data_IF_486354576758
#
_entry.id   IF_486354576758
#
_cell.length_a   1.000
_cell.length_b   1.000
_cell.length_c   1.000
_cell.angle_alpha   90.00
_cell.angle_beta   90.00
_cell.angle_gamma   90.00
#
_symmetry.space_group_name_H-M   'P 1'
#
loop_
_entity.id
_entity.type
_entity.pdbx_description
1 polymer ?
#
# COMPACT_ATOMS: atom_id res chain seq x y z
N UNK A 1 -20.45 -38.35 36.08
CA UNK A 1 -19.91 -37.43 35.23
C UNK A 1 -19.25 -36.66 35.35
N UNK A 2 -17.67 -36.75 35.69
CA UNK A 2 -16.47 -36.23 35.93
C UNK A 2 -15.75 -35.15 34.90
N UNK A 3 -16.14 -33.92 34.92
CA UNK A 3 -15.17 -33.00 34.69
C UNK A 3 -14.03 -33.25 34.91
N UNK A 4 -13.25 -33.66 33.90
CA UNK A 4 -11.65 -33.28 33.65
C UNK A 4 -11.40 -32.16 33.19
N UNK A 5 -9.86 -31.87 34.05
CA UNK A 5 -8.92 -30.81 33.85
C UNK A 5 -8.65 -30.46 33.02
N UNK A 6 -7.97 -29.08 33.18
CA UNK A 6 -7.72 -28.27 32.08
C UNK A 6 -6.40 -28.78 32.20
N UNK A 7 -5.39 -28.78 31.19
CA UNK A 7 -4.11 -28.41 31.02
C UNK A 7 -3.66 -28.53 29.64
N UNK A 8 -3.61 -27.12 29.10
CA UNK A 8 -2.38 -26.49 27.98
C UNK A 8 -0.92 -25.32 28.31
N UNK A 9 -0.63 -25.57 29.27
CA UNK A 9 0.43 -25.12 29.30
C UNK A 9 1.18 -25.21 28.09
N UNK A 10 1.25 -24.70 27.18
CA UNK A 10 2.50 -24.38 26.35
C UNK A 10 2.75 -23.04 25.93
N UNK A 11 4.40 -22.45 26.67
CA UNK A 11 5.38 -22.06 26.04
C UNK A 11 5.03 -20.16 26.12
N UNK A 12 4.80 -19.50 27.23
CA UNK A 12 5.53 -18.39 27.37
C UNK A 12 6.98 -18.48 26.80
N UNK A 13 7.71 -18.39 26.04
CA UNK A 13 8.88 -18.60 25.35
C UNK A 13 8.36 -17.03 24.85
N UNK A 14 9.78 -15.92 24.86
CA UNK A 14 9.79 -14.80 24.40
C UNK A 14 10.23 -14.61 22.93
N UNK A 15 9.39 -13.89 22.48
CA UNK A 15 9.34 -13.45 21.53
C UNK A 15 10.28 -11.72 20.78
N UNK A 16 11.35 -11.84 21.68
CA UNK A 16 12.53 -11.13 21.64
C UNK A 16 13.81 -11.78 21.21
N UNK A 17 13.92 -11.68 19.82
CA UNK A 17 15.68 -12.62 19.31
C UNK A 17 15.78 -12.00 17.84
N UNK A 18 14.39 -11.58 17.16
CA UNK A 18 14.82 -11.66 15.81
C UNK A 18 14.56 -10.19 15.32
N UNK A 19 14.72 -9.20 16.34
CA UNK A 19 14.65 -7.92 15.88
C UNK A 19 16.48 -7.54 14.89
N UNK A 20 17.07 -8.17 15.00
CA UNK A 20 18.46 -7.96 14.45
C UNK A 20 19.61 -8.57 13.85
N UNK A 21 18.63 -8.78 12.94
CA UNK A 21 19.73 -9.43 11.55
C UNK A 21 18.26 -8.66 10.03
N UNK A 22 18.48 -7.81 9.68
CA UNK A 22 18.43 -7.27 8.03
C UNK A 22 18.20 -5.74 8.48
N UNK A 23 19.53 -4.98 8.22
CA UNK A 23 19.63 -4.03 7.85
C UNK A 23 19.28 -3.96 6.62
N UNK A 24 18.07 -3.50 6.54
CA UNK A 24 16.95 -3.09 5.74
C UNK A 24 17.71 -2.05 4.58
N UNK A 25 18.87 -1.86 3.84
CA UNK A 25 19.35 -1.69 2.96
C UNK A 25 17.51 -1.02 2.15
N UNK A 26 17.16 0.33 2.23
CA UNK A 26 16.38 1.14 1.60
C UNK A 26 15.18 0.01 0.05
N UNK A 27 14.14 -0.48 0.20
CA UNK A 27 14.42 -1.38 -0.77
C UNK A 27 14.03 -0.49 -2.13
N UNK A 28 15.05 -0.62 -2.97
CA UNK A 28 15.22 -0.57 -4.13
C UNK A 28 14.23 -1.99 -4.97
N UNK A 29 13.06 -2.12 -4.76
CA UNK A 29 12.00 -2.50 -5.34
C UNK A 29 11.75 -2.02 -6.74
N UNK A 30 12.08 -2.61 -7.73
CA UNK A 30 11.46 -2.45 -8.98
C UNK A 30 9.78 -1.48 -8.71
N UNK A 31 9.28 -0.69 -9.30
CA UNK A 31 7.75 0.02 -9.42
C UNK A 31 8.34 1.60 -8.11
N UNK A 32 8.94 0.97 -7.48
CA UNK A 32 9.08 2.54 -5.72
C UNK A 32 9.12 4.30 -6.73
N UNK A 33 9.92 3.67 -7.85
CA UNK A 33 9.67 5.39 -8.73
C UNK A 33 8.39 5.76 -8.74
N UNK A 34 7.39 4.24 -9.30
CA UNK A 34 6.42 5.05 -9.53
C UNK A 34 5.69 5.31 -9.00
N UNK A 35 5.29 4.46 -7.81
CA UNK A 35 4.73 4.62 -6.38
C UNK A 35 5.22 5.74 -5.89
N UNK A 36 6.41 6.48 -5.67
CA UNK A 36 6.75 7.38 -5.86
C UNK A 36 5.99 9.10 -6.76
N UNK A 37 6.40 8.86 -7.76
CA UNK A 37 5.96 9.58 -8.73
C UNK A 37 4.38 9.85 -8.89
N UNK A 38 3.68 8.73 -8.65
CA UNK A 38 1.88 8.83 -8.37
C UNK A 38 1.97 9.23 -6.41
N UNK A 39 1.96 9.41 -5.75
CA UNK A 39 2.10 9.94 -4.52
C UNK A 39 2.45 11.45 -4.60
N UNK A 40 3.40 11.57 -4.98
CA UNK A 40 3.71 12.66 -5.27
C UNK A 40 2.82 14.07 -5.97
N UNK A 41 2.35 12.94 -7.03
CA UNK A 41 1.82 13.91 -7.97
C UNK A 41 0.11 14.30 -6.73
N UNK A 42 -0.32 12.93 -6.27
CA UNK A 42 -1.65 12.98 -5.25
C UNK A 42 -1.66 13.76 -4.36
N UNK A 43 -0.42 13.91 -3.21
CA UNK A 43 -0.12 14.96 -2.20
C UNK A 43 -0.09 16.15 -2.40
N UNK A 44 0.21 16.57 -3.94
CA UNK A 44 0.42 18.02 -4.42
C UNK A 44 -1.07 18.72 -4.84
N UNK A 45 -1.36 17.91 -5.64
CA UNK A 45 -2.75 18.49 -5.97
C UNK A 45 -3.92 18.00 -4.81
N UNK A 46 -4.06 17.49 -3.69
CA UNK A 46 -4.63 17.37 -2.84
C UNK A 46 -4.29 18.63 -1.96
N UNK A 47 -2.99 19.23 -1.72
CA UNK A 47 -2.52 20.35 -0.91
C UNK A 47 -3.29 21.54 -1.94
N UNK A 48 -2.81 21.52 -3.03
CA UNK A 48 -3.05 23.22 -3.62
C UNK A 48 -4.85 22.99 -3.77
N UNK A 49 -5.80 22.12 -3.89
CA UNK A 49 -6.88 22.09 -3.53
C UNK A 49 -7.40 22.60 -2.17
N UNK A 50 -6.74 21.93 -1.18
CA UNK A 50 -7.05 21.90 -0.17
C UNK A 50 -6.93 23.62 0.55
N UNK A 51 -5.83 24.33 -0.12
CA UNK A 51 -5.30 25.45 0.37
C UNK A 51 -6.21 26.63 -0.60
N UNK A 52 -7.25 26.30 -1.15
CA UNK A 52 -8.04 27.09 -1.99
C UNK A 52 -9.46 27.41 -1.79
N UNK A 53 -9.75 25.91 -0.95
CA UNK A 53 -10.71 25.29 -0.75
C UNK A 53 -11.22 24.68 0.64
N UNK A 54 -12.28 25.10 0.98
CA UNK A 54 -12.79 24.01 2.46
C UNK A 54 -13.34 23.15 2.35
N UNK A 55 -12.83 22.31 1.42
CA UNK A 55 -14.10 21.10 1.22
C UNK A 55 -13.88 19.98 2.05
N UNK A 56 -14.77 18.71 1.85
CA UNK A 56 -14.65 17.90 3.18
C UNK A 56 -13.36 16.99 2.74
N UNK A 57 -12.18 16.69 3.39
CA UNK A 57 -10.85 16.04 2.89
C UNK A 57 -11.24 15.05 2.03
N UNK A 58 -12.15 13.58 2.61
CA UNK A 58 -12.54 13.10 1.26
C UNK A 58 -12.93 13.73 0.01
N UNK A 59 -13.42 14.95 -0.06
CA UNK A 59 -13.35 14.95 -1.96
C UNK A 59 -12.37 15.67 -2.25
N UNK A 60 -11.39 16.45 -1.42
CA UNK A 60 -10.35 16.50 -1.80
C UNK A 60 -9.52 15.41 -2.28
N UNK A 61 -9.48 14.59 -1.57
CA UNK A 61 -8.36 13.13 -1.94
C UNK A 61 -9.16 12.63 -2.89
N UNK A 62 -10.22 12.60 -3.28
CA UNK A 62 -11.26 11.54 -4.39
C UNK A 62 -11.37 12.86 -5.84
N UNK A 63 -10.78 13.79 -5.89
CA UNK A 63 -10.60 15.18 -6.71
C UNK A 63 -9.04 14.53 -7.31
N UNK A 64 -8.15 14.22 -6.12
CA UNK A 64 -6.78 14.47 -6.38
C UNK A 64 -6.31 12.98 -7.16
N UNK A 65 -7.01 11.77 -6.56
CA UNK A 65 -6.83 10.09 -7.42
C UNK A 65 -7.28 10.40 -8.59
N UNK A 66 -8.50 11.10 -8.92
CA UNK A 66 -8.90 11.47 -10.07
C UNK A 66 -7.96 12.36 -11.44
N UNK A 67 -7.53 13.49 -10.72
CA UNK A 67 -6.30 14.06 -11.29
C UNK A 67 -5.22 13.17 -11.58
N UNK A 68 -4.97 12.28 -10.68
CA UNK A 68 -3.33 11.96 -10.97
C UNK A 68 -3.42 9.73 -11.23
N UNK A 69 -4.64 9.67 -12.29
CA UNK A 69 -5.24 8.44 -12.41
C UNK A 69 -4.44 7.80 -13.69
N UNK A 70 -3.40 8.65 -14.55
CA UNK A 70 -2.52 8.09 -15.23
C UNK A 70 -0.96 7.99 -14.75
N UNK A 71 -1.02 8.27 -13.97
CA UNK A 71 0.23 8.38 -13.03
C UNK A 71 0.18 6.99 -11.99
N UNK A 72 -1.11 6.47 -11.43
CA UNK A 72 -2.17 5.76 -10.58
C UNK A 72 -1.56 4.52 -11.25
N UNK A 73 -2.38 4.26 -12.80
CA UNK A 73 -2.81 3.40 -13.72
C UNK A 73 -0.94 3.19 -14.68
N UNK A 74 -0.25 4.22 -14.37
CA UNK A 74 1.45 3.52 -14.95
C UNK A 74 2.09 2.91 -13.72
N UNK A 75 1.80 3.12 -12.22
CA UNK A 75 2.53 2.44 -11.50
C UNK A 75 2.07 1.20 -11.06
N UNK A 76 0.31 1.13 -11.22
CA UNK A 76 -0.31 -0.40 -11.43
C UNK A 76 0.11 -1.25 -12.40
N UNK A 77 0.70 -1.11 -13.34
CA UNK A 77 1.41 -2.09 -15.08
C UNK A 77 2.35 -2.15 -14.71
N UNK A 78 2.87 -1.08 -14.00
CA UNK A 78 4.58 -1.60 -13.95
C UNK A 78 4.73 -2.66 -12.67
N UNK A 79 3.97 -2.00 -11.45
CA UNK A 79 3.89 -3.51 -10.40
C UNK A 79 3.28 -4.87 -11.03
N UNK A 80 2.45 -5.00 -11.91
CA UNK A 80 1.91 -5.93 -12.70
C UNK A 80 3.22 -6.90 -13.28
N UNK A 81 3.57 -6.17 -14.30
CA UNK A 81 4.53 -6.19 -14.92
C UNK A 81 5.85 -7.28 -14.38
N UNK A 82 6.60 -6.21 -13.39
CA UNK A 82 7.52 -7.12 -12.49
C UNK A 82 7.32 -8.25 -11.45
N UNK A 83 5.84 -8.31 -11.11
CA UNK A 83 5.00 -9.02 -10.74
C UNK A 83 5.19 -10.73 -11.09
N UNK A 84 5.27 -10.11 -12.96
CA UNK A 84 5.00 -11.31 -13.52
C UNK A 84 6.44 -11.92 -14.59
N UNK A 85 7.34 -11.16 -14.01
CA UNK A 85 8.49 -11.30 -14.87
C UNK A 85 9.20 -12.31 -14.79
N UNK A 86 9.37 -13.22 -13.97
CA UNK A 86 10.01 -14.61 -13.90
C UNK A 86 9.07 -15.62 -14.18
N UNK A 87 7.76 -15.68 -14.44
CA UNK A 87 7.18 -16.70 -14.17
C UNK A 87 7.18 -17.36 -15.75
N UNK A 88 6.73 -18.10 -16.16
CA UNK A 88 6.76 -18.89 -17.65
C UNK A 88 5.56 -18.79 -17.69
N UNK A 89 4.96 -18.86 -19.64
CA UNK A 89 4.21 -18.20 -20.24
C UNK A 89 3.17 -19.55 -20.96
N UNK A 90 3.82 -20.59 -20.83
CA UNK A 90 3.91 -21.48 -21.99
C UNK A 90 3.39 -22.78 -21.46
N UNK A 91 3.73 -23.16 -19.88
CA UNK A 91 2.96 -24.50 -19.38
C UNK A 91 1.85 -23.96 -17.94
N UNK A 92 0.84 -24.93 -17.85
CA UNK A 92 -0.37 -24.47 -17.08
C UNK A 92 -0.14 -24.11 -15.54
N UNK A 93 1.63 -24.93 -15.36
CA UNK A 93 1.68 -24.14 -14.10
C UNK A 93 2.31 -22.80 -13.52
N UNK A 94 2.90 -22.47 -15.16
CA UNK A 94 3.60 -21.47 -14.91
C UNK A 94 2.13 -19.86 -15.03
N UNK A 95 1.20 -20.54 -16.06
CA UNK A 95 -0.15 -19.74 -16.19
C UNK A 95 -0.63 -19.30 -14.28
N UNK A 96 -0.69 -20.72 -13.99
CA UNK A 96 -1.54 -20.63 -12.48
C UNK A 96 -0.43 -19.50 -11.86
N UNK A 97 0.79 -19.70 -11.30
CA UNK A 97 1.70 -18.76 -10.99
C UNK A 97 1.54 -17.20 -11.37
N UNK A 98 0.89 -17.33 -12.53
CA UNK A 98 1.47 -15.79 -12.94
C UNK A 98 -0.07 -15.28 -12.33
N UNK A 99 -1.37 -15.68 -12.47
CA UNK A 99 -2.27 -15.73 -12.10
C UNK A 99 -2.23 -15.19 -10.76
N UNK A 100 -1.62 -15.78 -9.98
CA UNK A 100 -1.20 -15.77 -7.95
C UNK A 100 -0.90 -14.10 -7.95
N UNK A 101 0.38 -14.31 -8.89
CA UNK A 101 1.19 -13.06 -8.65
C UNK A 101 0.66 -11.60 -9.10
N UNK A 102 -0.26 -11.57 -9.92
CA UNK A 102 -1.46 -10.48 -10.48
C UNK A 102 -2.05 -10.46 -9.67
N UNK A 103 -2.64 -11.28 -9.04
CA UNK A 103 -3.96 -11.00 -7.72
C UNK A 103 -2.94 -10.34 -6.47
N UNK A 104 -1.65 -10.75 -6.22
CA UNK A 104 -1.42 -10.14 -4.94
C UNK A 104 -0.71 -8.82 -5.23
N UNK A 105 -0.55 -8.71 -6.55
CA UNK A 105 0.14 -7.26 -6.93
C UNK A 105 -0.94 -6.37 -7.06
N UNK A 106 -2.44 -6.61 -7.60
CA UNK A 106 -3.50 -5.89 -7.66
C UNK A 106 -3.93 -5.67 -6.09
N UNK A 107 -3.60 -6.49 -5.22
CA UNK A 107 -4.27 -6.24 -3.47
C UNK A 107 -3.50 -5.67 -3.12
N UNK A 108 -1.43 -5.66 -3.43
CA UNK A 108 -0.80 -4.79 -2.62
C UNK A 108 -1.25 -3.19 -3.12
N UNK A 109 -1.51 -2.88 -4.67
CA UNK A 109 -1.52 -1.61 -4.76
C UNK A 109 -2.75 -1.11 -4.20
N UNK A 110 -4.35 -1.98 -3.97
CA UNK A 110 -5.57 -1.63 -3.35
C UNK A 110 -4.89 -1.19 -2.39
N UNK A 111 -4.33 -2.19 -1.38
CA UNK A 111 -3.70 -1.33 -0.05
C UNK A 111 -3.51 -0.30 0.28
N UNK A 112 -2.42 -0.17 -0.33
CA UNK A 112 -1.12 1.02 -0.58
C UNK A 112 -1.96 2.46 -0.90
N UNK A 113 -3.03 1.78 -2.00
CA UNK A 113 -3.75 3.71 -2.25
C UNK A 113 -4.61 3.59 -1.19
N UNK A 114 -5.39 2.73 -0.65
CA UNK A 114 -6.37 3.17 0.50
C UNK A 114 -5.06 3.89 2.18
N UNK A 115 -3.88 3.53 1.54
CA UNK A 115 -2.62 4.03 3.05
C UNK A 115 -2.69 5.34 2.95
N UNK A 116 -2.47 6.15 1.19
CA UNK A 116 -2.39 7.10 0.36
C UNK A 116 -3.66 7.77 0.99
N UNK A 117 -4.57 7.69 0.27
CA UNK A 117 -5.80 8.35 0.79
C UNK A 117 -6.03 8.84 2.14
N UNK A 118 -5.95 7.52 3.65
CA UNK A 118 -5.34 8.33 4.98
C UNK A 118 -4.65 8.62 4.76
N UNK A 119 -3.53 9.01 4.74
CA UNK A 119 -2.51 9.81 5.00
C UNK A 119 -2.60 11.10 4.46
N UNK A 120 -3.16 11.16 3.39
CA UNK A 120 -3.61 12.42 3.25
C UNK A 120 -4.86 13.39 3.56
N UNK A 121 -5.84 12.34 3.97
CA UNK A 121 -6.97 13.35 4.95
C UNK A 121 -6.59 13.82 5.78
N UNK A 122 -5.37 12.77 6.50
CA UNK A 122 -5.04 13.10 7.67
C UNK A 122 -4.23 14.25 7.73
N UNK A 123 -3.40 14.22 6.47
CA UNK A 123 -2.70 15.99 6.53
C UNK A 123 -3.82 17.46 6.17
N UNK A 124 -4.49 17.03 5.29
CA UNK A 124 -5.46 18.20 4.89
C UNK A 124 -5.97 18.47 6.41
N UNK A 125 -6.58 17.52 7.28
CA UNK A 125 -7.45 18.10 8.53
C UNK A 125 -6.16 18.34 9.66
N UNK A 126 -5.11 17.83 9.42
CA UNK A 126 -3.68 18.55 10.63
C UNK A 126 -3.83 20.17 10.12
N UNK A 127 -3.35 19.95 8.32
CA UNK A 127 -3.32 21.69 7.97
C UNK A 127 -4.31 22.68 8.23
N UNK A 128 -5.39 22.53 8.72
CA UNK A 128 -6.83 23.14 8.69
C UNK A 128 -7.22 23.42 9.94
N UNK A 129 -6.54 22.50 11.07
CA UNK A 129 -6.50 22.64 12.76
C UNK A 129 -5.44 23.76 12.81
N UNK A 130 -4.26 23.59 11.98
CA UNK A 130 -3.77 24.85 12.48
C UNK A 130 -2.84 26.13 11.83
N UNK A 131 -4.17 26.39 10.93
CA UNK A 131 -4.25 27.49 10.26
C UNK A 131 -5.85 28.04 10.89
N UNK A 132 -6.49 27.51 12.02
CA UNK A 132 -7.46 28.09 12.99
C UNK A 132 -6.33 28.88 14.53
#
# INVERSE_FOLDING_TARGET
>A
MNSKAILIGLLLLPAITLANILDAGEPSTPGYEKAEEAKACIDQYAFDLASKNTQPAAQVVEAALGYCDDKIESFRQTNRDMSVANFPRDDVSGLSLRGAALFAADQQFYELKLSWIKDIEYKILKHREAAQ
#
